data_IF_187564153029
#
_entry.id   IF_187564153029
#
_cell.length_a   1.000
_cell.length_b   1.000
_cell.length_c   1.000
_cell.angle_alpha   90.00
_cell.angle_beta   90.00
_cell.angle_gamma   90.00
#
_symmetry.space_group_name_H-M   'P 1'
#
loop_
_entity.id
_entity.type
_entity.pdbx_description
1 polymer ?
#
# COMPACT_ATOMS: atom_id res chain seq x y z
N UNK A 1 -6.59 -1.57 -5.20
CA UNK A 1 -5.74 -1.57 -3.95
C UNK A 1 -5.78 -1.40 -2.59
N UNK A 2 -6.73 -2.01 -1.55
CA UNK A 2 -6.80 -2.26 -0.85
C UNK A 2 -6.18 -3.43 0.02
N UNK A 3 -6.62 -4.65 -0.74
CA UNK A 3 -5.48 -6.00 -0.36
C UNK A 3 -4.12 -5.12 0.40
N UNK A 4 -3.42 -4.97 -0.99
CA UNK A 4 -2.08 -4.73 -0.91
C UNK A 4 -1.85 -3.27 0.17
N UNK A 5 -2.83 -2.91 0.11
CA UNK A 5 -2.42 -1.36 1.30
C UNK A 5 -2.43 -2.05 2.55
N UNK A 6 -3.75 -3.02 2.89
CA UNK A 6 -3.25 -3.94 4.29
C UNK A 6 -1.99 -4.69 4.30
N UNK A 7 -2.11 -5.29 3.58
CA UNK A 7 -0.25 -6.21 3.53
C UNK A 7 0.87 -5.11 4.33
N UNK A 8 0.60 -3.63 3.53
CA UNK A 8 1.49 -2.30 3.44
C UNK A 8 1.81 -2.12 5.56
N UNK A 9 0.05 -1.92 6.03
CA UNK A 9 0.81 -1.81 7.34
C UNK A 9 1.31 -2.80 8.02
N UNK A 10 1.17 -4.05 7.86
CA UNK A 10 1.60 -5.29 8.24
C UNK A 10 3.29 -5.41 7.82
N UNK A 11 3.31 -4.66 6.69
CA UNK A 11 5.12 -4.76 6.38
C UNK A 11 5.81 -3.57 7.40
N UNK A 12 4.98 -2.30 7.23
CA UNK A 12 5.41 -1.25 8.12
C UNK A 12 5.47 -0.84 9.64
N UNK A 13 4.49 -1.87 10.10
CA UNK A 13 4.30 -2.57 12.01
C UNK A 13 5.44 -3.46 12.01
N UNK A 14 6.16 -4.38 10.94
CA UNK A 14 7.15 -5.55 11.04
C UNK A 14 8.63 -4.65 11.10
N UNK A 15 8.75 -3.66 10.06
CA UNK A 15 9.75 -2.91 9.41
C UNK A 15 10.14 -1.98 10.86
N UNK A 16 8.57 -1.43 11.93
CA UNK A 16 9.34 -0.33 12.52
C UNK A 16 9.33 -1.06 13.98
N UNK A 17 8.67 -2.12 14.32
CA UNK A 17 8.49 -2.89 15.38
C UNK A 17 7.56 -2.44 16.14
N UNK A 18 6.68 -1.68 15.56
CA UNK A 18 5.83 -1.18 15.80
C UNK A 18 3.95 -1.15 15.51
N UNK A 19 3.56 -0.84 16.38
CA UNK A 19 1.63 -0.99 15.51
C UNK A 19 1.53 0.22 14.61
N UNK A 20 1.29 -0.21 13.44
CA UNK A 20 0.72 0.97 12.40
C UNK A 20 -0.79 0.97 12.54
N UNK A 21 -2.11 2.08 12.30
CA UNK A 21 -3.67 1.83 11.80
C UNK A 21 -3.81 0.74 11.46
N UNK A 22 -3.76 0.46 10.43
CA UNK A 22 -3.89 -0.74 9.53
C UNK A 22 -3.66 -2.65 10.42
N UNK A 23 -2.90 -2.81 11.12
CA UNK A 23 -2.09 -3.84 11.31
C UNK A 23 -2.70 -4.93 11.74
N UNK A 24 -3.99 -4.54 13.02
CA UNK A 24 -5.25 -5.48 13.12
C UNK A 24 -5.94 -5.77 12.32
N UNK A 25 -6.62 -4.67 11.44
CA UNK A 25 -7.58 -5.42 10.47
C UNK A 25 -7.19 -5.76 9.06
N UNK A 26 -6.29 -5.15 8.61
CA UNK A 26 -5.39 -5.70 7.78
C UNK A 26 -5.78 -7.78 7.45
N UNK A 27 -5.32 -8.50 8.66
CA UNK A 27 -5.57 -9.89 8.84
C UNK A 27 -6.62 -10.73 9.00
N UNK A 28 -7.46 -9.74 9.96
CA UNK A 28 -8.95 -10.01 10.25
C UNK A 28 -9.99 -9.64 9.61
N UNK A 29 -10.16 -8.81 8.77
CA UNK A 29 -11.16 -8.24 7.93
C UNK A 29 -10.58 -8.13 6.22
N UNK A 30 -9.23 -7.17 6.45
CA UNK A 30 -9.19 -6.92 4.84
C UNK A 30 -8.83 -8.17 3.79
N UNK A 31 -8.09 -9.27 4.98
CA UNK A 31 -7.47 -10.19 3.70
C UNK A 31 -8.54 -11.15 3.87
N UNK A 32 -9.25 -11.78 4.52
CA UNK A 32 -10.13 -12.30 4.53
C UNK A 32 -11.58 -12.10 3.08
N UNK A 33 -11.95 -11.16 3.26
CA UNK A 33 -12.26 -9.54 2.15
C UNK A 33 -12.26 -9.76 1.25
N UNK A 34 -10.97 -9.77 1.16
CA UNK A 34 -10.04 -9.96 -0.16
C UNK A 34 -10.28 -11.48 -0.84
N UNK A 35 -10.27 -11.97 -0.24
CA UNK A 35 -10.28 -13.80 -0.28
C UNK A 35 -11.93 -13.74 -1.03
N UNK A 36 -12.37 -13.48 -0.31
CA UNK A 36 -13.89 -13.81 -0.46
C UNK A 36 -14.17 -12.98 -2.00
N UNK A 37 -14.19 -12.20 -2.20
CA UNK A 37 -14.19 -11.08 -3.50
C UNK A 37 -13.76 -12.24 -4.52
N UNK A 38 -12.80 -12.08 -4.26
CA UNK A 38 -11.43 -13.04 -5.30
C UNK A 38 -12.10 -14.17 -5.84
N UNK A 39 -12.38 -15.05 -4.92
CA UNK A 39 -13.40 -16.24 -4.93
C UNK A 39 -14.78 -15.94 -5.77
N UNK A 40 -15.48 -15.35 -5.14
CA UNK A 40 -16.71 -14.47 -6.05
C UNK A 40 -16.40 -14.55 -7.32
N UNK A 41 -15.48 -13.18 -7.74
CA UNK A 41 -15.35 -12.53 -9.09
C UNK A 41 -14.88 -14.11 -10.05
N UNK A 42 -13.76 -14.89 -9.74
CA UNK A 42 -13.45 -16.36 -9.96
C UNK A 42 -15.26 -17.03 -10.43
N UNK A 43 -15.65 -17.52 -9.63
CA UNK A 43 -16.77 -18.17 -9.95
C UNK A 43 -17.69 -17.96 -10.60
N UNK A 44 -17.77 -16.31 -10.92
CA UNK A 44 -18.89 -15.74 -11.69
C UNK A 44 -18.07 -15.60 -13.61
N UNK A 45 -16.84 -15.93 -13.42
CA UNK A 45 -15.70 -15.94 -14.87
C UNK A 45 -15.25 -14.91 -14.76
N UNK A 46 -15.43 -13.59 -14.30
CA UNK A 46 -14.89 -12.45 -14.31
C UNK A 46 -13.74 -12.31 -14.78
N UNK A 47 -13.27 -11.90 -16.09
CA UNK A 47 -11.50 -11.97 -16.14
C UNK A 47 -10.80 -11.53 -15.62
N UNK A 48 -9.82 -11.85 -15.23
CA UNK A 48 -8.44 -11.15 -14.65
C UNK A 48 -7.82 -9.61 -15.27
N UNK A 49 -8.45 -8.45 -15.28
CA UNK A 49 -7.61 -7.27 -15.99
C UNK A 49 -6.65 -6.35 -14.66
N UNK A 50 -6.65 -7.22 -13.19
CA UNK A 50 -5.55 -6.72 -12.69
C UNK A 50 -4.17 -6.80 -12.49
N UNK A 51 -3.60 -5.52 -12.34
CA UNK A 51 -2.00 -5.92 -13.00
C UNK A 51 -1.18 -5.24 -11.89
N UNK A 52 -0.75 -6.32 -10.79
CA UNK A 52 -0.53 -5.73 -9.18
C UNK A 52 0.73 -4.95 -9.76
N UNK A 53 1.54 -5.78 -10.03
CA UNK A 53 2.66 -4.89 -9.82
C UNK A 53 3.23 -3.79 -10.32
N UNK A 54 2.17 -3.32 -11.86
CA UNK A 54 2.30 -2.01 -12.24
C UNK A 54 1.56 -1.07 -11.49
N UNK A 55 0.61 -1.43 -10.64
CA UNK A 55 -0.36 -0.97 -9.64
C UNK A 55 0.88 -0.19 -8.55
N UNK A 56 1.46 -1.11 -8.06
CA UNK A 56 2.59 -1.20 -6.98
C UNK A 56 3.44 0.02 -7.56
N UNK A 57 3.87 -0.04 -8.78
CA UNK A 57 5.07 1.07 -9.24
C UNK A 57 4.58 1.75 -9.08
N UNK A 58 3.29 2.21 -9.96
CA UNK A 58 2.60 3.27 -10.06
C UNK A 58 2.68 4.67 -8.68
N UNK A 59 2.07 3.39 -7.79
CA UNK A 59 1.45 4.13 -6.84
C UNK A 59 2.84 4.34 -5.45
N UNK A 60 3.84 3.39 -5.49
CA UNK A 60 5.04 3.53 -5.17
C UNK A 60 5.98 4.44 -5.31
N UNK A 61 6.00 4.49 -6.70
CA UNK A 61 6.80 5.56 -7.87
C UNK A 61 6.02 7.17 -7.08
N UNK A 62 5.06 7.62 -7.45
CA UNK A 62 4.22 8.59 -7.11
C UNK A 62 4.77 9.19 -5.52
N UNK A 63 4.39 8.54 -4.93
CA UNK A 63 4.98 8.13 -3.08
C UNK A 63 6.71 8.43 -2.94
N UNK A 64 7.47 7.78 -3.62
CA UNK A 64 8.36 7.99 -3.03
C UNK A 64 8.61 9.60 -3.61
N UNK A 65 8.73 9.90 -4.95
CA UNK A 65 8.78 10.44 -5.79
C UNK A 65 8.52 12.17 -4.97
N UNK A 66 7.03 11.50 -4.42
CA UNK A 66 6.62 12.99 -3.37
C UNK A 66 7.38 13.29 -1.79
N UNK A 67 7.76 12.27 -1.59
CA UNK A 67 9.07 12.37 -0.34
C UNK A 67 9.70 13.04 -0.69
N UNK A 68 10.68 12.46 -1.90
CA UNK A 68 12.06 13.08 -2.30
C UNK A 68 12.05 14.44 -2.69
N UNK A 69 11.12 15.03 -3.19
CA UNK A 69 10.55 16.40 -3.39
C UNK A 69 10.27 17.39 -2.38
N UNK A 70 9.81 16.77 -1.59
CA UNK A 70 9.60 17.32 -0.12
C UNK A 70 11.03 17.37 0.77
N UNK A 71 11.07 16.31 0.90
CA UNK A 71 12.92 16.38 1.60
C UNK A 71 14.01 17.34 0.62
N UNK A 72 14.11 17.31 -0.21
CA UNK A 72 15.04 17.97 -1.35
C UNK A 72 14.43 19.96 -0.59
N UNK A 73 13.26 19.89 -0.86
CA UNK A 73 12.98 21.35 -0.52
C UNK A 73 12.74 21.51 0.80
N UNK A 74 12.90 21.08 1.56
CA UNK A 74 13.15 21.12 3.06
C UNK A 74 14.71 21.29 3.49
N UNK A 75 15.43 20.35 2.83
CA UNK A 75 16.71 20.69 2.80
C UNK A 75 17.29 22.37 2.26
N UNK A 76 16.81 22.84 1.05
CA UNK A 76 16.48 23.83 0.37
C UNK A 76 16.59 25.06 1.45
N UNK A 77 15.34 24.78 1.80
CA UNK A 77 14.84 25.63 3.08
C UNK A 77 16.08 26.15 4.16
N UNK A 78 16.34 24.50 4.65
CA UNK A 78 17.17 25.29 6.31
C UNK A 78 18.40 24.98 5.60
N UNK A 79 18.91 25.46 4.39
CA UNK A 79 20.38 26.20 3.68
C UNK A 79 20.10 27.33 3.85
N UNK A 80 19.05 28.20 3.66
CA UNK A 80 18.42 29.85 3.15
C UNK A 80 18.43 30.28 4.66
N UNK A 81 18.01 29.26 5.43
CA UNK A 81 18.29 29.84 6.48
C UNK A 81 19.69 30.24 7.53
#
# INVERSE_FOLDING_TARGET
>A
AFGLHGIGHIAASLATRGYTTGVATSPTVVLPQLWCAARALRRAGVPRTARPLRAVALVGGWLALSHAVGAAASAAGRRRA
#
